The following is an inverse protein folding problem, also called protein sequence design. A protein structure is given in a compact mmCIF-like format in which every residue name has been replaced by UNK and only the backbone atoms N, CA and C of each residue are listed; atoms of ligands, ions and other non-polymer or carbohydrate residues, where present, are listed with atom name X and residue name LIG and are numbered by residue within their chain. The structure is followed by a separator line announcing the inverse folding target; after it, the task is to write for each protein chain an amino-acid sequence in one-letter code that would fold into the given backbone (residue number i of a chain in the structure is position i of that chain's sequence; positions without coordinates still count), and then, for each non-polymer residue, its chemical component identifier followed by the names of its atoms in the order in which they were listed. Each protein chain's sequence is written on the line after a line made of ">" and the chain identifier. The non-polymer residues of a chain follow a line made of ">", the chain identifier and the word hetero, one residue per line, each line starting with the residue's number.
data_IF_068253346452
#
_entry.id   IF_068253346452
#
_cell.length_a   1.000
_cell.length_b   1.000
_cell.length_c   1.000
_cell.angle_alpha   90.00
_cell.angle_beta   90.00
_cell.angle_gamma   90.00
#
_symmetry.space_group_name_H-M   'P 1'
#
loop_
_entity.id
_entity.type
_entity.pdbx_description
1 polymer ?
#
# COMPACT_ATOMS: atom_id res chain seq x y z
N UNK A 1 -21.48 9.60 21.60
CA UNK A 1 -22.34 10.69 20.44
C UNK A 1 -21.61 10.56 19.74
N UNK A 2 -21.92 10.32 18.22
CA UNK A 2 -21.67 10.70 16.58
C UNK A 2 -21.04 12.13 16.56
N UNK A 3 -20.47 12.39 16.22
CA UNK A 3 -20.37 13.85 15.83
C UNK A 3 -21.14 14.39 14.86
N UNK A 4 -21.73 15.18 15.15
CA UNK A 4 -22.94 16.38 14.65
C UNK A 4 -22.27 16.62 13.30
N UNK A 5 -21.01 16.44 12.77
CA UNK A 5 -20.71 17.45 12.17
C UNK A 5 -20.42 16.50 10.87
N UNK A 6 -20.50 15.01 11.27
CA UNK A 6 -20.33 14.16 10.25
C UNK A 6 -21.81 13.31 9.37
N UNK A 7 -21.99 12.94 8.65
CA UNK A 7 -22.95 12.35 7.95
C UNK A 7 -22.94 10.74 8.20
N UNK A 8 -23.99 10.27 8.82
CA UNK A 8 -23.86 8.68 9.18
C UNK A 8 -23.43 8.00 7.69
N UNK A 9 -23.93 8.47 6.67
CA UNK A 9 -23.71 8.17 5.64
C UNK A 9 -22.11 8.68 5.22
N UNK A 10 -21.80 9.15 5.22
CA UNK A 10 -19.85 9.77 4.77
C UNK A 10 -19.43 8.44 5.31
N UNK A 11 -18.54 8.01 3.47
CA UNK A 11 -17.86 7.18 4.19
C UNK A 11 -16.46 7.64 5.09
N UNK A 12 -16.27 5.94 5.72
CA UNK A 12 -15.12 6.19 6.73
C UNK A 12 -14.22 6.62 5.74
N UNK A 13 -12.95 7.45 7.21
CA UNK A 13 -11.54 7.96 6.61
C UNK A 13 -10.62 6.50 7.29
N UNK A 14 -9.53 6.70 6.58
CA UNK A 14 -8.54 5.70 6.95
C UNK A 14 -7.46 6.89 7.38
N UNK A 15 -6.36 6.57 8.44
CA UNK A 15 -5.45 7.51 8.58
C UNK A 15 -3.83 6.84 8.55
N UNK A 16 -3.39 6.12 8.00
CA UNK A 16 -2.18 5.80 8.49
C UNK A 16 -0.92 6.49 9.21
N UNK A 17 -0.68 6.00 10.59
CA UNK A 17 0.39 6.38 11.54
C UNK A 17 1.38 6.39 11.10
N UNK A 18 2.73 7.56 11.50
CA UNK A 18 3.96 7.49 11.41
C UNK A 18 4.42 7.80 12.84
N UNK A 19 4.57 7.21 13.39
CA UNK A 19 5.39 6.77 14.46
C UNK A 19 6.90 7.49 14.78
N UNK A 20 7.36 7.35 13.94
CA UNK A 20 8.93 7.02 13.75
C UNK A 20 8.96 8.12 12.28
N UNK A 21 8.69 8.67 11.79
CA UNK A 21 8.25 9.39 10.52
C UNK A 21 9.10 8.53 9.86
N UNK A 22 10.04 9.06 8.48
CA UNK A 22 11.28 8.46 7.71
C UNK A 22 12.24 7.76 8.61
N UNK A 23 11.96 7.98 9.99
CA UNK A 23 13.19 7.00 10.18
C UNK A 23 13.52 5.53 10.18
N UNK A 24 14.46 4.83 9.88
CA UNK A 24 14.64 3.20 9.46
C UNK A 24 15.91 2.79 9.59
N UNK A 25 15.99 1.57 10.41
CA UNK A 25 17.52 1.41 10.59
C UNK A 25 18.33 0.54 8.95
N UNK A 26 17.49 0.01 7.68
CA UNK A 26 17.51 0.10 6.38
C UNK A 26 17.53 1.12 5.90
N UNK A 27 18.47 1.09 4.91
CA UNK A 27 19.03 2.36 3.60
C UNK A 27 18.43 1.74 1.91
N UNK A 28 17.26 1.31 2.07
CA UNK A 28 16.92 0.46 1.08
C UNK A 28 16.54 2.00 -0.48
N UNK A 29 17.43 1.38 -1.45
CA UNK A 29 17.52 2.38 -2.53
C UNK A 29 16.58 2.78 -2.79
N UNK A 30 15.27 1.42 -3.46
CA UNK A 30 14.55 2.03 -4.09
C UNK A 30 12.67 2.87 -2.97
N UNK A 31 13.53 3.46 -1.52
CA UNK A 31 12.45 3.75 -0.74
C UNK A 31 12.31 5.70 -0.87
N UNK A 32 11.02 5.33 -1.54
CA UNK A 32 10.03 6.58 -1.40
C UNK A 32 10.34 7.35 -0.05
N UNK A 33 10.68 6.58 1.05
CA UNK A 33 9.61 7.25 2.51
C UNK A 33 11.19 7.99 2.94
N UNK A 34 12.22 7.58 2.72
CA UNK A 34 13.75 7.92 3.75
C UNK A 34 13.78 9.53 3.09
N UNK A 35 13.27 9.82 2.10
CA UNK A 35 13.80 10.97 2.05
C UNK A 35 12.70 12.39 2.45
N UNK A 36 11.45 11.63 2.65
CA UNK A 36 10.79 12.34 3.43
C UNK A 36 11.04 12.89 4.86
N UNK A 37 12.06 12.44 5.22
CA UNK A 37 12.63 13.10 6.61
C UNK A 37 13.25 14.92 6.02
N UNK A 38 13.43 14.98 4.88
CA UNK A 38 14.33 16.20 4.45
C UNK A 38 12.99 17.21 4.44
N UNK A 39 11.85 16.96 4.78
CA UNK A 39 10.62 17.88 4.44
C UNK A 39 10.79 18.70 6.58
N UNK A 40 11.55 17.61 7.39
CA UNK A 40 11.35 18.45 9.06
C UNK A 40 13.00 18.64 9.24
N UNK A 41 13.74 19.38 8.52
CA UNK A 41 15.25 19.47 9.03
C UNK A 41 15.37 20.18 10.08
N UNK A 42 14.43 20.69 11.07
CA UNK A 42 14.69 21.46 12.04
C UNK A 42 14.14 20.50 13.47
N UNK A 43 13.85 19.54 13.19
CA UNK A 43 13.19 18.01 13.47
C UNK A 43 14.63 16.87 14.37
N UNK A 44 15.17 17.11 15.31
CA UNK A 44 16.82 16.24 15.60
C UNK A 44 15.88 14.77 15.90
N UNK A 45 14.30 14.69 16.72
CA UNK A 45 14.13 13.19 16.51
C UNK A 45 12.23 13.54 15.82
N UNK A 46 12.62 12.34 14.97
CA UNK A 46 10.98 12.41 14.57
C UNK A 46 10.12 10.85 15.17
N UNK A 47 10.26 11.20 16.44
CA UNK A 47 9.33 10.56 17.04
C UNK A 47 8.25 11.12 17.82
N UNK A 48 7.10 10.73 17.47
CA UNK A 48 5.68 10.97 17.81
C UNK A 48 5.20 10.71 19.87
N UNK A 49 5.09 11.91 20.21
CA UNK A 49 4.66 12.06 21.50
C UNK A 49 3.93 10.77 21.81
N UNK A 50 3.64 10.59 23.48
CA UNK A 50 2.32 10.04 23.88
C UNK A 50 1.01 10.90 23.94
N UNK A 51 0.95 11.98 24.39
CA UNK A 51 0.59 13.37 23.85
C UNK A 51 -0.37 13.58 22.94
N UNK A 52 0.44 13.42 21.71
CA UNK A 52 -0.03 13.08 19.88
C UNK A 52 -0.69 11.70 20.03
N UNK A 53 -0.17 11.22 20.41
CA UNK A 53 -0.76 9.44 20.03
C UNK A 53 -2.14 9.75 20.96
N UNK A 54 -2.35 10.24 21.78
CA UNK A 54 -3.83 10.19 22.45
C UNK A 54 -4.20 10.67 22.17
N UNK A 55 -4.22 12.31 21.38
CA UNK A 55 -4.95 13.09 20.53
C UNK A 55 -5.44 12.70 19.29
N UNK A 56 -4.51 11.86 18.38
CA UNK A 56 -5.08 11.40 17.49
C UNK A 56 -6.09 9.91 17.48
N UNK A 57 -5.50 9.08 18.40
CA UNK A 57 -6.53 8.03 19.26
C UNK A 57 -7.84 8.28 18.97
N UNK A 58 -8.03 9.66 19.94
CA UNK A 58 -9.41 10.00 20.08
C UNK A 58 -10.15 10.54 19.21
N UNK A 59 -9.32 11.52 18.24
CA UNK A 59 -9.87 12.16 17.08
C UNK A 59 -10.21 11.22 16.17
N UNK A 60 -9.31 10.25 15.52
CA UNK A 60 -9.72 9.13 14.68
C UNK A 60 -10.87 8.26 15.09
N UNK A 61 -10.94 7.89 16.63
CA UNK A 61 -12.46 7.03 16.59
C UNK A 61 -13.81 7.96 16.48
N UNK A 62 -13.83 9.33 17.00
CA UNK A 62 -14.32 9.84 16.81
C UNK A 62 -14.76 10.53 15.18
N UNK A 63 -13.98 10.74 14.40
CA UNK A 63 -14.27 11.06 12.77
C UNK A 63 -14.98 9.45 12.39
N UNK A 64 -14.71 8.71 13.09
CA UNK A 64 -15.28 7.09 12.02
C UNK A 64 -17.03 6.69 12.47
N UNK A 65 -17.44 6.81 11.29
CA UNK A 65 -18.82 6.35 11.30
C UNK A 65 -19.19 4.99 11.78
N UNK A 66 -18.27 4.00 11.19
CA UNK A 66 -18.57 2.91 11.12
C UNK A 66 -17.97 1.99 12.58
N UNK A 67 -18.45 0.56 12.91
CA UNK A 67 -18.31 -0.45 13.93
C UNK A 67 -16.89 -0.83 13.90
N UNK A 68 -16.31 -1.38 13.15
CA UNK A 68 -14.77 -1.36 12.86
C UNK A 68 -13.76 -0.66 12.44
N UNK A 69 -12.97 -0.44 13.15
CA UNK A 69 -11.88 0.81 12.93
C UNK A 69 -10.23 0.25 13.19
N UNK A 70 -9.88 0.28 11.29
CA UNK A 70 -8.82 0.17 11.72
C UNK A 70 -7.30 0.76 11.99
N UNK A 71 -6.66 0.86 12.48
CA UNK A 71 -5.43 1.72 12.91
C UNK A 71 -4.01 0.69 12.14
N UNK A 72 -3.70 1.82 11.40
CA UNK A 72 -2.40 1.36 10.54
C UNK A 72 -0.90 1.78 10.92
N UNK A 73 -0.11 1.32 11.63
CA UNK A 73 1.44 1.87 12.00
C UNK A 73 1.83 1.24 10.61
N UNK A 74 2.73 2.25 10.33
CA UNK A 74 3.36 2.52 9.33
C UNK A 74 4.87 3.98 9.59
N UNK A 75 5.18 3.71 8.65
CA UNK A 75 6.44 4.74 8.64
C UNK A 75 8.00 4.59 8.31
N UNK A 76 9.50 4.61 8.28
CA UNK A 76 10.54 4.01 8.48
C UNK A 76 10.53 2.96 8.44
N UNK A 77 10.97 2.74 10.30
CA UNK A 77 10.49 1.23 10.63
C UNK A 77 10.23 1.65 11.48
N UNK A 78 8.39 0.99 12.14
CA UNK A 78 7.47 1.18 13.10
C UNK A 78 8.29 0.33 14.57
N UNK A 79 8.78 -0.85 14.41
CA UNK A 79 9.56 -1.34 15.53
C UNK A 79 10.46 -1.10 16.08
N UNK A 80 11.18 0.66 15.31
CA UNK A 80 11.91 0.93 16.38
C UNK A 80 11.31 1.79 17.42
N UNK A 81 10.07 1.92 17.58
CA UNK A 81 9.16 2.24 18.77
C UNK A 81 9.25 1.26 19.93
N UNK A 82 9.55 1.54 20.67
CA UNK A 82 9.24 0.38 21.81
C UNK A 82 8.16 -0.31 21.89
N UNK A 83 7.65 -1.68 22.54
CA UNK A 83 6.95 -2.16 22.47
C UNK A 83 5.20 -1.49 23.78
N UNK A 84 6.02 -0.60 24.34
CA UNK A 84 5.48 0.27 25.89
C UNK A 84 4.64 1.44 24.92
N UNK A 85 4.90 1.67 23.76
CA UNK A 85 4.32 2.82 22.79
C UNK A 85 3.17 1.80 22.42
N UNK A 86 3.46 0.75 21.54
CA UNK A 86 1.72 0.36 21.27
C UNK A 86 1.13 -0.58 22.57
N UNK A 87 1.23 -0.80 23.32
CA UNK A 87 0.73 -1.09 24.42
C UNK A 87 -0.12 -0.34 25.03
N UNK A 88 0.15 1.09 25.40
CA UNK A 88 0.07 2.71 25.55
C UNK A 88 -1.37 2.75 24.51
N UNK A 89 -0.76 2.69 22.84
CA UNK A 89 -1.87 2.82 22.05
C UNK A 89 -3.19 1.84 22.07
N UNK A 90 -3.17 0.63 22.55
CA UNK A 90 -3.71 -0.15 23.04
C UNK A 90 -4.68 0.19 24.22
N UNK A 91 -4.13 0.44 25.22
CA UNK A 91 -5.17 1.55 26.73
C UNK A 91 -5.86 2.59 25.75
N UNK A 92 -5.27 3.39 25.21
CA UNK A 92 -6.04 4.23 24.76
C UNK A 92 -6.96 3.92 23.77
N UNK A 93 -7.05 3.02 23.22
CA UNK A 93 -7.70 2.58 21.90
C UNK A 93 -9.20 2.08 22.71
N UNK A 94 -8.84 1.23 24.00
CA UNK A 94 -9.91 0.84 24.96
C UNK A 94 -10.64 2.05 25.62
N UNK A 95 -9.99 2.75 25.76
CA UNK A 95 -10.53 4.09 26.67
C UNK A 95 -11.49 4.71 25.70
N UNK A 96 -11.10 5.11 24.56
CA UNK A 96 -11.74 6.47 23.36
C UNK A 96 -12.26 5.16 22.22
N UNK A 97 -12.40 3.60 22.19
CA UNK A 97 -13.47 2.95 21.44
C UNK A 97 -14.71 3.37 21.69
N UNK A 98 -15.32 2.85 22.65
CA UNK A 98 -16.56 2.81 22.65
C UNK A 98 -17.26 1.64 22.51
N UNK A 99 -16.91 0.53 22.61
CA UNK A 99 -17.06 -0.85 22.05
C UNK A 99 -17.68 -1.23 20.69
N UNK A 100 -16.64 -0.29 19.80
CA UNK A 100 -16.43 -0.37 18.61
C UNK A 100 -15.06 -1.71 18.46
N UNK A 101 -15.25 -2.92 17.50
CA UNK A 101 -14.33 -3.48 17.26
C UNK A 101 -13.03 -2.86 16.33
N UNK A 102 -11.68 -3.09 17.30
CA UNK A 102 -11.13 -2.14 16.75
C UNK A 102 -9.67 -3.23 16.38
N UNK A 103 -9.44 -3.21 15.22
CA UNK A 103 -8.08 -3.76 14.74
C UNK A 103 -6.97 -2.77 14.62
N UNK A 104 -5.73 -3.88 14.19
CA UNK A 104 -4.67 -3.31 14.60
C UNK A 104 -3.74 -3.46 13.51
N UNK A 105 -3.12 -3.30 12.02
CA UNK A 105 -1.96 -3.52 11.26
C UNK A 105 -0.92 -2.93 11.59
N UNK A 106 0.70 -3.44 11.03
CA UNK A 106 1.94 -2.77 11.45
C UNK A 106 2.59 -3.54 10.20
N UNK A 107 3.09 -2.45 9.59
CA UNK A 107 3.95 -2.64 8.28
C UNK A 107 5.58 -2.71 8.91
N UNK A 108 6.32 -3.61 8.63
CA UNK A 108 8.09 -3.63 9.03
C UNK A 108 8.44 -4.29 8.21
N UNK A 109 9.71 -4.01 8.26
CA UNK A 109 10.70 -4.71 6.97
C UNK A 109 11.18 -5.74 8.08
N UNK A 110 11.24 -6.78 8.55
CA UNK A 110 11.15 -7.56 9.92
C UNK A 110 12.23 -8.38 10.39
N UNK A 111 13.40 -7.16 10.34
CA UNK A 111 14.81 -7.16 11.08
C UNK A 111 14.65 -6.60 12.29
N UNK A 112 13.93 -6.18 12.79
CA UNK A 112 13.93 -6.39 14.34
C UNK A 112 13.09 -7.04 15.28
N UNK A 113 12.39 -7.81 14.40
CA UNK A 113 10.97 -8.80 14.93
C UNK A 113 12.33 -10.02 16.43
N UNK A 114 11.13 -10.28 17.27
CA UNK A 114 12.22 -11.26 18.28
C UNK A 114 10.89 -12.09 19.00
N UNK A 115 10.90 -12.50 19.93
CA UNK A 115 9.79 -13.53 20.67
C UNK A 115 8.92 -12.49 21.27
N UNK A 116 9.34 -11.25 21.72
CA UNK A 116 8.55 -10.24 22.86
C UNK A 116 7.74 -9.50 21.81
N UNK A 117 8.18 -9.23 20.45
CA UNK A 117 7.11 -8.41 19.69
C UNK A 117 6.48 -9.50 18.65
N UNK A 118 6.41 -10.79 18.32
CA UNK A 118 5.85 -11.77 18.39
C UNK A 118 4.71 -12.64 19.34
N UNK A 119 5.33 -12.45 20.33
CA UNK A 119 4.00 -12.54 21.56
C UNK A 119 3.06 -11.55 21.80
N UNK A 120 3.76 -10.39 21.57
CA UNK A 120 2.85 -9.19 21.75
C UNK A 120 1.72 -9.38 20.70
N UNK A 121 2.26 -8.99 19.45
CA UNK A 121 1.48 -9.23 18.15
C UNK A 121 0.38 -10.53 18.12
N UNK A 122 0.42 -11.68 18.60
CA UNK A 122 -0.21 -12.52 19.31
C UNK A 122 -1.16 -12.20 20.10
N UNK A 123 -1.27 -12.00 20.76
CA UNK A 123 -1.99 -11.60 22.18
C UNK A 123 -2.64 -10.78 21.88
N UNK A 124 -2.21 -9.70 20.97
CA UNK A 124 -3.73 -8.45 20.74
C UNK A 124 -3.67 -8.11 19.28
N UNK A 125 -4.09 -9.84 18.98
CA UNK A 125 -4.24 -9.82 16.98
C UNK A 125 -4.15 -8.67 16.12
N UNK A 126 -2.46 -8.81 16.21
CA UNK A 126 -2.03 -7.89 14.85
C UNK A 126 -1.83 -8.29 14.05
N UNK A 127 -2.25 -7.60 12.79
CA UNK A 127 -2.19 -8.00 11.65
C UNK A 127 -0.59 -7.56 11.07
N UNK A 128 0.60 -8.48 10.58
CA UNK A 128 1.96 -8.04 10.29
C UNK A 128 2.24 -7.86 8.43
N UNK A 129 2.35 -6.92 8.15
CA UNK A 129 2.79 -6.74 6.99
C UNK A 129 4.22 -6.74 7.21
N UNK A 130 4.87 -7.78 6.47
CA UNK A 130 6.08 -7.72 5.88
C UNK A 130 6.70 -7.81 4.88
N UNK A 131 7.87 -6.65 4.80
CA UNK A 131 8.50 -6.18 3.88
C UNK A 131 9.38 -7.22 3.13
N UNK A 132 9.16 -7.92 1.64
CA UNK A 132 9.97 -9.00 1.71
C UNK A 132 10.10 -9.01 0.04
N UNK A 133 11.18 -8.93 -0.73
CA UNK A 133 11.06 -8.81 -2.27
C UNK A 133 11.57 -10.27 -3.49
N UNK A 134 11.14 -11.40 -2.18
CA UNK A 134 11.70 -12.56 -2.87
C UNK A 134 12.76 -13.22 -2.26
N UNK A 135 13.60 -14.27 -3.02
CA UNK A 135 14.90 -15.33 -2.95
C UNK A 135 15.77 -13.67 -2.31
N UNK A 136 16.51 -14.41 -2.02
CA UNK A 136 17.73 -13.91 -1.09
C UNK A 136 18.67 -12.54 -2.02
N UNK A 137 19.20 -13.58 -3.26
CA UNK A 137 19.58 -12.70 -4.57
C UNK A 137 19.03 -11.46 -4.76
N UNK A 138 17.74 -11.21 -4.82
CA UNK A 138 16.40 -10.73 -5.38
C UNK A 138 16.49 -9.50 -4.55
N UNK A 139 16.52 -10.27 -2.93
CA UNK A 139 15.80 -9.11 -1.91
C UNK A 139 17.23 -8.21 -1.80
N UNK A 140 17.63 -8.79 -1.43
CA UNK A 140 19.24 -7.94 -1.16
C UNK A 140 19.94 -7.30 -2.48
N UNK A 141 19.43 -7.22 -3.49
CA UNK A 141 19.39 -6.32 -4.48
C UNK A 141 19.14 -5.15 -4.22
N UNK A 142 18.40 -4.77 -3.31
CA UNK A 142 17.73 -2.88 -2.81
C UNK A 142 17.66 -2.88 -1.32
N UNK A 143 16.94 -4.28 -0.46
CA UNK A 143 17.25 -4.10 1.02
C UNK A 143 18.41 -4.33 1.49
N UNK A 144 18.77 -3.53 1.74
CA UNK A 144 20.57 -3.35 2.52
C UNK A 144 20.34 -2.12 3.91
N UNK A 145 20.83 -2.49 4.94
CA UNK A 145 21.33 -1.60 5.90
C UNK A 145 22.30 -0.48 5.23
N UNK A 146 22.24 0.68 6.37
CA UNK A 146 23.07 1.94 6.06
C UNK A 146 24.56 1.68 5.72
N UNK A 147 24.95 -0.05 6.63
CA UNK A 147 26.26 -0.26 5.99
C UNK A 147 26.17 -0.95 4.98
N UNK A 148 25.44 -0.89 3.96
CA UNK A 148 25.08 -1.61 2.31
C UNK A 148 25.21 -3.52 2.98
N UNK A 149 25.08 -3.77 4.26
CA UNK A 149 24.78 -5.41 4.10
C UNK A 149 23.70 -5.26 3.99
N UNK A 150 23.28 -6.89 3.77
CA UNK A 150 22.51 -7.84 3.42
C UNK A 150 21.23 -7.77 4.34
N UNK A 151 20.22 -7.85 3.86
CA UNK A 151 18.87 -7.80 4.81
C UNK A 151 18.31 -9.33 5.02
N UNK A 152 18.13 -10.14 4.07
CA UNK A 152 17.30 -11.49 4.05
C UNK A 152 17.07 -12.18 5.03
N UNK A 153 18.53 -12.84 5.25
CA UNK A 153 18.41 -13.77 6.73
C UNK A 153 17.94 -13.17 7.72
N UNK A 154 17.64 -11.43 7.95
CA UNK A 154 17.04 -11.34 9.56
C UNK A 154 16.15 -11.04 9.37
N UNK A 155 15.26 -10.42 7.66
CA UNK A 155 13.78 -10.46 7.60
C UNK A 155 13.43 -12.37 7.84
N UNK A 156 14.04 -13.20 7.26
CA UNK A 156 13.72 -14.52 7.36
C UNK A 156 13.49 -14.97 8.70
N UNK A 157 14.50 -15.13 9.81
CA UNK A 157 14.29 -14.98 11.22
C UNK A 157 13.70 -14.29 12.08
N UNK A 158 12.77 -13.38 11.35
CA UNK A 158 11.92 -12.54 11.43
C UNK A 158 10.29 -13.39 10.98
N UNK A 159 9.93 -13.65 10.07
CA UNK A 159 9.22 -14.44 9.26
C UNK A 159 8.82 -16.09 10.20
N UNK A 160 10.17 -17.29 11.09
CA UNK A 160 10.10 -17.58 11.20
C UNK A 160 9.68 -17.41 12.60
N UNK A 161 9.84 -16.48 13.49
CA UNK A 161 9.36 -16.09 15.01
C UNK A 161 8.04 -16.13 14.48
N UNK A 162 7.29 -15.37 13.82
CA UNK A 162 6.13 -15.33 13.20
C UNK A 162 5.50 -16.35 13.74
N UNK A 163 5.74 -17.21 12.47
CA UNK A 163 5.44 -18.48 12.11
C UNK A 163 5.11 -19.35 13.81
N UNK A 164 6.38 -19.39 14.33
CA UNK A 164 6.63 -19.96 15.87
C UNK A 164 5.20 -19.41 16.83
N UNK A 165 5.14 -18.11 16.61
CA UNK A 165 4.43 -17.82 17.45
C UNK A 165 2.66 -17.49 17.23
N UNK A 166 2.78 -18.22 15.87
CA UNK A 166 1.31 -18.32 15.08
C UNK A 166 0.74 -17.07 15.15
N UNK A 167 1.46 -15.49 14.90
CA UNK A 167 1.15 -14.16 14.30
C UNK A 167 0.58 -14.24 13.01
N UNK A 168 -0.52 -13.75 12.63
CA UNK A 168 -0.84 -13.74 11.48
C UNK A 168 -0.02 -12.36 10.54
N UNK A 169 0.20 -12.97 9.39
CA UNK A 169 1.45 -12.13 8.57
C UNK A 169 0.79 -12.00 7.02
N UNK A 170 1.05 -10.58 6.45
CA UNK A 170 0.96 -10.74 4.55
C UNK A 170 2.30 -10.74 4.66
N UNK A 171 2.52 -10.78 2.87
CA UNK A 171 4.28 -10.58 2.54
C UNK A 171 3.89 -8.86 1.66
N UNK A 172 4.56 -7.91 1.70
CA UNK A 172 4.34 -6.97 0.83
C UNK A 172 6.17 -6.73 0.36
N UNK A 173 5.87 -6.67 -1.41
CA UNK A 173 6.79 -7.20 -1.87
C UNK A 173 6.77 -6.24 -3.08
N UNK A 174 7.96 -5.21 -3.21
CA UNK A 174 8.15 -4.24 -4.27
C UNK A 174 8.95 -4.92 -5.63
N UNK A 175 7.86 -4.46 -6.65
CA UNK A 175 8.71 -5.19 -7.73
C UNK A 175 9.16 -3.90 -8.93
N UNK A 176 10.68 -3.91 -9.03
CA UNK A 176 11.03 -2.78 -9.59
C UNK A 176 11.83 -3.49 -10.88
N UNK A 177 13.16 -2.75 -11.17
CA UNK A 177 13.71 -3.21 -12.79
C UNK A 177 14.33 -4.59 -12.77
N UNK A 178 14.59 -4.86 -11.72
CA UNK A 178 15.40 -6.22 -11.80
C UNK A 178 14.64 -7.54 -11.38
N UNK A 179 13.92 -7.08 -10.43
CA UNK A 179 12.98 -8.44 -9.84
C UNK A 179 11.91 -8.87 -11.01
N UNK A 180 11.27 -7.66 -11.29
CA UNK A 180 10.87 -7.98 -12.43
C UNK A 180 10.52 -8.86 -13.72
N UNK A 181 12.34 -9.33 -14.07
CA UNK A 181 12.56 -10.42 -14.79
C UNK A 181 12.57 -11.73 -14.27
N UNK A 182 12.15 -11.81 -12.59
CA UNK A 182 11.89 -13.20 -12.20
C UNK A 182 10.93 -13.38 -11.95
N UNK A 183 9.55 -13.65 -12.27
CA UNK A 183 8.30 -13.73 -11.73
C UNK A 183 8.20 -14.65 -11.27
N UNK A 184 8.64 -16.20 -11.45
CA UNK A 184 8.22 -17.41 -11.28
C UNK A 184 9.05 -17.75 -10.02
N UNK A 185 10.65 -17.24 -10.02
CA UNK A 185 11.06 -16.99 -9.01
C UNK A 185 10.89 -16.45 -7.32
N UNK A 186 10.36 -15.60 -8.16
CA UNK A 186 9.28 -14.65 -7.02
C UNK A 186 8.60 -15.04 -6.71
N UNK A 187 7.38 -15.69 -6.90
CA UNK A 187 6.14 -16.03 -6.90
C UNK A 187 6.59 -17.66 -6.52
N UNK A 188 7.52 -18.72 -6.82
CA UNK A 188 7.63 -20.12 -6.25
C UNK A 188 8.34 -19.39 -4.20
N UNK A 189 8.91 -18.96 -4.48
CA UNK A 189 9.84 -17.93 -2.62
C UNK A 189 8.78 -18.22 -1.75
N UNK A 190 7.05 -17.11 -2.30
CA UNK A 190 6.34 -17.18 -1.11
C UNK A 190 5.43 -18.52 -0.89
N UNK A 191 5.36 -19.08 -2.19
CA UNK A 191 4.90 -20.58 -1.62
C UNK A 191 5.99 -21.61 -0.72
N UNK A 192 7.20 -21.76 -1.05
CA UNK A 192 8.13 -22.26 -0.51
C UNK A 192 8.37 -21.84 1.35
N UNK A 193 8.36 -20.38 1.44
CA UNK A 193 7.67 -19.77 2.93
C UNK A 193 6.26 -20.03 3.72
N UNK A 194 5.45 -20.74 2.28
CA UNK A 194 4.17 -20.69 2.64
C UNK A 194 3.47 -19.69 3.49
N UNK A 195 3.52 -18.77 2.22
CA UNK A 195 3.01 -17.14 2.85
C UNK A 195 2.16 -17.23 2.09
N UNK A 196 0.64 -17.66 2.53
CA UNK A 196 -0.51 -17.25 1.51
C UNK A 196 -1.15 -15.79 1.19
N UNK A 197 -0.86 -14.99 1.44
CA UNK A 197 -1.15 -13.44 1.76
C UNK A 197 0.03 -12.31 0.90
N UNK A 198 -0.19 -11.65 -0.48
CA UNK A 198 0.59 -11.51 -1.21
C UNK A 198 0.06 -10.25 -1.80
N UNK A 199 1.42 -9.34 -1.65
CA UNK A 199 0.71 -7.87 -2.00
C UNK A 199 1.83 -7.58 -3.07
N UNK A 200 1.87 -7.22 -3.98
CA UNK A 200 3.24 -6.49 -5.19
C UNK A 200 2.48 -5.03 -5.60
N UNK A 201 3.78 -4.40 -4.90
CA UNK A 201 3.57 -2.84 -5.63
C UNK A 201 4.86 -2.81 -6.58
N UNK A 202 4.48 -2.16 -7.74
CA UNK A 202 5.10 -2.06 -8.85
C UNK A 202 5.97 -0.60 -7.99
N UNK A 203 7.25 -0.24 -8.25
CA UNK A 203 8.13 0.55 -8.23
C UNK A 203 7.65 1.98 -9.32
N UNK A 204 7.24 3.09 -8.73
CA UNK A 204 7.88 3.91 -9.90
C UNK A 204 8.22 5.15 -9.49
N UNK A 205 9.12 5.52 -9.68
CA UNK A 205 9.85 7.34 -8.75
C UNK A 205 10.40 8.07 -10.18
N UNK A 206 10.42 8.99 -9.73
CA UNK A 206 10.72 10.16 -10.63
C UNK A 206 11.87 10.77 -9.92
N UNK A 207 12.95 11.50 -10.24
CA UNK A 207 14.25 11.81 -9.42
C UNK A 207 14.66 13.48 -10.51
N UNK A 208 14.51 13.94 -9.89
CA UNK A 208 14.82 15.99 -10.16
C UNK A 208 15.89 16.61 -8.82
N UNK A 209 16.08 17.61 -8.86
CA UNK A 209 16.93 18.30 -8.08
C UNK A 209 15.91 19.20 -7.93
N UNK A 210 15.78 19.70 -6.33
CA UNK A 210 14.97 20.33 -5.99
C UNK A 210 15.92 21.59 -4.96
N UNK A 211 15.57 22.88 -4.81
CA UNK A 211 16.43 23.42 -3.74
C UNK A 211 16.95 23.18 -2.30
N UNK A 212 15.77 21.99 -2.06
CA UNK A 212 15.75 21.65 -0.87
C UNK A 212 16.90 20.52 -0.14
N UNK A 213 17.31 19.90 -1.65
CA UNK A 213 17.65 18.61 -1.71
C UNK A 213 17.68 17.64 -1.47
N UNK A 214 16.06 17.32 -2.12
CA UNK A 214 15.08 16.01 -2.43
C UNK A 214 15.21 15.84 -3.86
N UNK A 215 15.75 14.68 -3.86
CA UNK A 215 15.61 13.70 -5.06
C UNK A 215 14.37 13.50 -5.59
N UNK A 216 13.55 13.20 -4.75
CA UNK A 216 11.88 12.66 -5.17
C UNK A 216 11.43 14.05 -5.59
N UNK A 217 10.23 13.54 -7.02
CA UNK A 217 9.95 14.73 -7.27
C UNK A 217 8.30 14.56 -6.88
N UNK A 218 7.04 15.78 -6.79
CA UNK A 218 5.76 16.02 -6.66
C UNK A 218 5.62 15.10 -7.67
N UNK A 219 4.32 14.15 -7.89
CA UNK A 219 3.90 13.82 -9.10
C UNK A 219 3.64 14.77 -9.84
N UNK A 220 3.32 16.16 -9.87
CA UNK A 220 2.62 17.35 -10.61
C UNK A 220 3.72 18.24 -11.34
N UNK A 221 5.18 17.99 -10.65
CA UNK A 221 5.87 18.69 -11.07
C UNK A 221 6.18 18.27 -12.68
N UNK A 222 6.58 18.66 -14.03
CA UNK A 222 7.02 18.45 -14.68
C UNK A 222 7.86 19.35 -14.99
N UNK A 223 9.43 18.75 -15.05
CA UNK A 223 10.24 19.85 -15.56
C UNK A 223 11.51 18.31 -16.56
N UNK A 224 11.81 18.80 -17.63
CA UNK A 224 12.52 18.04 -18.74
C UNK A 224 13.49 17.63 -17.92
N UNK A 225 14.49 18.21 -16.85
CA UNK A 225 15.14 17.92 -16.01
C UNK A 225 14.87 16.32 -15.14
N UNK A 226 13.52 16.25 -15.24
CA UNK A 226 12.69 15.04 -14.50
C UNK A 226 12.97 13.13 -15.18
N UNK A 227 13.54 12.61 -14.78
CA UNK A 227 13.99 11.41 -15.12
C UNK A 227 13.30 10.14 -14.27
N UNK A 228 12.95 8.93 -14.81
CA UNK A 228 12.85 8.10 -14.23
C UNK A 228 14.10 7.62 -13.69
N UNK A 229 13.77 7.05 -12.10
CA UNK A 229 14.83 6.41 -10.77
C UNK A 229 15.49 4.78 -12.04
N UNK A 230 16.54 4.66 -11.85
CA UNK A 230 17.22 3.84 -12.50
C UNK A 230 15.70 2.44 -11.88
N UNK A 231 15.45 2.76 -10.75
CA UNK A 231 15.18 1.28 -10.14
C UNK A 231 13.42 0.75 -10.69
N UNK A 232 13.24 1.74 -11.38
CA UNK A 232 11.77 1.78 -11.60
C UNK A 232 11.48 0.73 -12.60
N UNK A 233 10.60 0.13 -12.13
CA UNK A 233 9.73 -0.84 -13.42
C UNK A 233 9.36 -0.35 -14.53
N UNK A 234 9.74 -1.00 -15.61
CA UNK A 234 9.16 -1.33 -17.13
C UNK A 234 8.45 -1.20 -17.13
N UNK A 235 6.95 -1.02 -17.19
CA UNK A 235 5.53 -0.58 -17.55
C UNK A 235 5.50 -1.98 -18.41
N UNK A 236 6.28 -2.70 -19.47
CA UNK A 236 5.59 -3.47 -20.35
C UNK A 236 6.05 -4.89 -19.55
N UNK A 237 7.06 -4.85 -18.81
CA UNK A 237 7.41 -6.37 -18.05
C UNK A 237 6.87 -6.16 -17.10
N UNK A 238 6.27 -5.14 -16.60
CA UNK A 238 4.89 -5.18 -15.55
C UNK A 238 3.70 -6.11 -15.58
N UNK A 239 3.87 -5.88 -16.81
CA UNK A 239 2.74 -6.47 -17.47
C UNK A 239 2.65 -8.16 -17.65
N UNK A 240 3.86 -8.48 -18.23
CA UNK A 240 4.76 -9.85 -18.20
C UNK A 240 4.58 -10.22 -16.92
N UNK A 241 5.27 -9.77 -15.93
CA UNK A 241 5.41 -10.05 -14.94
C UNK A 241 4.15 -11.28 -14.12
N UNK A 242 3.04 -9.76 -14.15
CA UNK A 242 1.73 -10.20 -13.88
C UNK A 242 1.37 -11.64 -14.42
N UNK A 243 1.63 -11.60 -15.76
CA UNK A 243 0.42 -12.58 -16.86
C UNK A 243 1.39 -13.82 -16.03
N UNK A 244 3.08 -13.69 -15.80
CA UNK A 244 3.41 -14.73 -15.97
C UNK A 244 2.97 -15.37 -14.26
N UNK A 245 2.80 -15.06 -12.89
CA UNK A 245 2.21 -15.20 -12.00
C UNK A 245 0.96 -15.80 -11.84
N UNK A 246 -0.13 -14.73 -12.92
CA UNK A 246 -1.01 -15.26 -12.78
C UNK A 246 -1.61 -16.79 -13.59
N UNK A 247 -0.83 -16.98 -14.31
CA UNK A 247 -1.04 -18.45 -15.03
C UNK A 247 -0.42 -19.16 -14.04
N UNK A 248 0.76 -19.04 -13.84
CA UNK A 248 1.27 -20.01 -12.42
C UNK A 248 0.28 -20.34 -11.14
N UNK A 249 -0.26 -19.11 -10.88
CA UNK A 249 -1.36 -18.97 -9.76
C UNK A 249 -2.61 -19.98 -10.45
N UNK A 250 -2.87 -19.79 -11.72
CA UNK A 250 -4.27 -20.55 -11.93
C UNK A 250 -4.25 -21.73 -12.05
N UNK A 251 -2.88 -22.34 -11.96
CA UNK A 251 -2.84 -24.40 -12.52
C UNK A 251 -3.25 -24.72 -11.24
N UNK A 252 -2.77 -24.46 -9.51
CA UNK A 252 -3.38 -24.76 -8.29
C UNK A 252 -3.82 -23.76 -7.46
N UNK A 253 -3.34 -22.30 -7.39
CA UNK A 253 -3.45 -21.99 -5.70
C UNK A 253 -4.45 -21.06 -6.35
N UNK A 254 -5.40 -20.72 -7.32
CA UNK A 254 -6.76 -19.99 -6.81
C UNK A 254 -7.63 -20.77 -5.39
N UNK A 255 -7.68 -19.71 -4.15
CA UNK A 255 -8.50 -19.85 -3.33
C UNK A 255 -7.47 -20.49 -2.08
N UNK A 256 -6.06 -20.22 -2.34
CA UNK A 256 -5.20 -21.25 -1.48
C UNK A 256 -3.99 -20.22 -1.04
N UNK A 257 -3.68 -19.43 -2.28
CA UNK A 257 -2.51 -17.80 -2.27
C UNK A 257 -3.52 -16.96 -2.72
N UNK A 258 -3.66 -15.82 -1.82
CA UNK A 258 -4.06 -14.56 -1.95
C UNK A 258 -3.28 -13.51 -2.82
N UNK A 259 -3.16 -13.21 -4.23
CA UNK A 259 -2.69 -11.93 -4.42
C UNK A 259 -3.51 -11.09 -4.80
N UNK A 260 -3.28 -10.14 -3.61
CA UNK A 260 -4.09 -8.66 -3.58
C UNK A 260 -4.68 -8.15 -4.86
N UNK A 261 -3.93 -7.98 -5.57
CA UNK A 261 -3.75 -7.34 -7.04
C UNK A 261 -4.60 -8.09 -8.06
N UNK A 262 -4.85 -9.61 -7.70
CA UNK A 262 -5.62 -10.41 -8.64
C UNK A 262 -7.04 -10.33 -7.91
N UNK A 263 -7.37 -10.37 -6.20
CA UNK A 263 -8.62 -10.54 -5.67
C UNK A 263 -9.38 -9.09 -6.05
N UNK A 264 -8.86 -7.71 -6.17
CA UNK A 264 -8.94 -6.48 -6.27
C UNK A 264 -8.91 -6.39 -7.87
N UNK A 265 -8.88 -7.27 -9.12
CA UNK A 265 -9.09 -7.51 -10.41
C UNK A 265 -10.46 -7.98 -10.14
N UNK A 266 -10.86 -9.03 -9.56
CA UNK A 266 -12.04 -10.15 -9.72
C UNK A 266 -12.91 -9.25 -9.21
N UNK A 267 -12.71 -8.35 -7.82
CA UNK A 267 -13.95 -7.58 -7.28
C UNK A 267 -13.85 -6.70 -8.21
N UNK A 268 -13.35 -5.99 -9.15
CA UNK A 268 -13.44 -5.00 -10.14
C UNK A 268 -14.51 -5.55 -11.10
N UNK A 269 -14.28 -6.89 -11.66
CA UNK A 269 -15.30 -7.53 -12.28
C UNK A 269 -16.81 -7.93 -11.98
N UNK A 270 -16.86 -7.91 -10.79
CA UNK A 270 -18.33 -8.13 -10.20
C UNK A 270 -18.51 -6.91 -9.98
N UNK A 271 -18.43 -6.02 -10.17
CA UNK A 271 -18.64 -4.49 -9.46
C UNK A 271 -18.91 -4.47 -7.95
N UNK A 272 -17.56 -5.01 -7.28
CA UNK A 272 -17.83 -4.79 -5.84
C UNK A 272 -16.29 -3.94 -5.64
N UNK A 273 -16.13 -3.44 -4.38
CA UNK A 273 -15.00 -2.26 -3.88
C UNK A 273 -13.71 -3.03 -4.16
N UNK A 274 -12.96 -2.91 -5.08
CA UNK A 274 -11.57 -3.51 -4.80
C UNK A 274 -10.61 -2.98 -3.71
N UNK A 275 -9.87 -4.60 -3.09
CA UNK A 275 -9.46 -4.27 -1.87
C UNK A 275 -7.84 -3.00 -1.74
N UNK A 276 -7.89 -2.86 -2.82
CA UNK A 276 -6.59 -1.68 -3.16
C UNK A 276 -6.98 -0.28 -3.57
N UNK A 277 -6.41 0.48 -3.10
CA UNK A 277 -7.02 1.84 -3.80
C UNK A 277 -6.60 2.22 -5.03
N UNK A 278 -5.47 1.63 -5.56
CA UNK A 278 -4.92 1.70 -7.53
C UNK A 278 -5.78 1.37 -7.88
N UNK A 279 -6.87 0.52 -7.60
CA UNK A 279 -7.74 -0.29 -8.56
C UNK A 279 -9.14 0.26 -8.47
N UNK A 280 -9.74 1.16 -7.12
CA UNK A 280 -10.32 1.80 -7.04
C UNK A 280 -10.61 3.42 -7.73
N UNK A 281 -11.98 3.92 -7.82
CA UNK A 281 -12.68 4.68 -8.74
C UNK A 281 -12.15 6.00 -8.40
N UNK A 282 -11.90 6.17 -6.55
CA UNK A 282 -12.00 7.28 -5.81
C UNK A 282 -10.31 7.25 -5.22
N UNK A 283 -9.89 7.97 -5.03
CA UNK A 283 -8.78 8.25 -3.72
C UNK A 283 -9.38 9.21 -2.57
N UNK A 284 -9.00 9.40 -1.85
CA UNK A 284 -8.73 10.49 -0.85
C UNK A 284 -9.44 9.83 0.72
N UNK A 285 -9.71 8.73 0.48
CA UNK A 285 -10.38 8.07 2.25
C UNK A 285 -9.11 7.61 3.09
N UNK A 286 -7.86 7.84 2.54
CA UNK A 286 -6.71 7.36 2.86
C UNK A 286 -5.87 8.45 3.27
N UNK A 287 -5.82 8.91 4.61
CA UNK A 287 -4.36 10.15 4.62
C UNK A 287 -3.51 9.64 5.28
N UNK A 288 -2.59 10.38 5.46
CA UNK A 288 -1.43 10.06 6.46
C UNK A 288 -1.48 10.64 7.76
N UNK A 289 -0.79 10.37 8.56
CA UNK A 289 0.10 11.65 9.99
C UNK A 289 1.33 11.16 10.26
N UNK A 290 1.85 12.18 9.84
CA UNK A 290 3.44 12.39 10.65
C UNK A 290 3.54 12.18 11.78
N UNK A 291 5.12 11.81 12.51
CA UNK A 291 5.30 12.10 14.19
C UNK A 291 4.89 13.26 14.50
N UNK A 292 4.79 14.35 13.88
CA UNK A 292 4.74 15.81 14.24
C UNK A 292 3.08 16.54 14.23
N UNK A 293 1.88 15.09 13.87
CA UNK A 293 0.86 15.51 13.36
C UNK A 293 0.39 16.22 12.07
N UNK A 294 1.39 16.61 10.98
CA UNK A 294 1.13 16.63 9.92
C UNK A 294 0.36 15.69 9.13
N UNK A 295 -0.94 16.41 8.67
CA UNK A 295 -1.96 15.36 7.92
C UNK A 295 -1.49 15.89 6.47
N UNK A 296 -1.16 14.72 5.66
CA UNK A 296 -1.32 14.31 4.21
C UNK A 296 -2.66 14.00 3.11
N UNK A 297 -2.78 14.32 2.24
CA UNK A 297 -3.97 13.81 1.92
C UNK A 297 -3.24 12.26 1.34
N UNK A 298 -2.31 11.39 1.00
CA UNK A 298 -1.76 10.13 1.04
C UNK A 298 -0.45 9.62 1.29
N UNK A 299 -0.57 8.54 1.26
CA UNK A 299 1.21 8.24 1.97
C UNK A 299 2.22 8.62 0.75
N UNK A 300 1.86 8.26 -0.34
CA UNK A 300 2.24 8.54 -1.83
C UNK A 300 2.29 10.17 -1.83
N UNK A 301 1.64 10.87 -0.99
CA UNK A 301 1.62 12.56 -1.83
C UNK A 301 1.96 13.15 -0.28
N UNK A 302 3.14 12.85 0.67
CA UNK A 302 3.65 13.12 1.36
C UNK A 302 4.52 14.18 0.85
N UNK A 303 3.98 15.87 0.28
CA UNK A 303 4.93 16.86 -0.32
C UNK A 303 3.73 18.38 0.18
N UNK A 304 4.60 19.29 0.57
CA UNK A 304 3.66 20.49 1.06
C UNK A 304 2.53 20.57 0.20
N UNK A 305 2.50 20.70 -0.83
CA UNK A 305 1.24 21.09 -1.45
C UNK A 305 0.09 19.90 -1.55
N UNK A 306 0.38 18.87 -0.61
CA UNK A 306 -0.89 18.14 -0.37
C UNK A 306 -0.92 17.81 0.92
N UNK A 307 -0.05 18.56 1.97
CA UNK A 307 -0.50 18.89 3.36
C UNK A 307 -1.78 19.65 3.48
N UNK A 308 -2.60 18.45 4.15
CA UNK A 308 -3.63 18.91 4.76
C UNK A 308 -4.33 19.93 5.90
N UNK A 309 -3.16 19.25 6.60
CA UNK A 309 -3.12 20.89 7.99
C UNK A 309 -2.13 20.15 9.47
N UNK A 310 -2.72 20.46 10.08
CA UNK A 310 -1.64 19.72 11.31
C UNK A 310 -3.22 19.47 12.38
N UNK A 311 -2.95 18.59 13.02
CA UNK A 311 -4.01 18.02 14.59
C UNK A 311 -3.64 18.77 15.34
N UNK A 312 -2.58 19.92 15.78
CA UNK A 312 -2.07 20.30 16.93
C UNK A 312 -3.52 21.76 16.87
N UNK A 313 -3.81 22.01 15.43
CA UNK A 313 -4.48 22.91 14.75
C UNK A 313 -6.16 23.13 14.38
N UNK A 314 -6.03 21.73 13.40
CA UNK A 314 -7.49 21.56 13.15
C UNK A 314 -7.72 20.36 13.79
N UNK A 315 -9.13 19.89 14.07
CA UNK A 315 -9.45 18.50 13.85
C UNK A 315 -9.13 17.58 12.45
N UNK A 316 -9.56 15.74 13.09
CA UNK A 316 -8.80 15.19 11.65
C UNK A 316 -10.14 15.34 11.03
N UNK A 317 -11.08 15.05 11.38
CA UNK A 317 -12.34 15.51 10.69
C UNK A 317 -13.07 16.49 9.51
N UNK A 318 -12.00 18.06 10.37
CA UNK A 318 -11.90 19.15 9.62
C UNK A 318 -10.70 18.78 8.02
N UNK A 319 -9.90 18.04 8.37
CA UNK A 319 -9.08 17.71 7.24
C UNK A 319 -9.30 17.10 6.47
N UNK A 320 -9.97 15.91 6.95
CA UNK A 320 -10.29 14.68 6.15
C UNK A 320 -11.72 14.75 4.96
N UNK A 321 -12.39 15.44 5.66
CA UNK A 321 -13.31 15.80 5.25
C UNK A 321 -13.55 17.32 4.88
N UNK A 322 -12.49 17.66 4.22
CA UNK A 322 -11.79 19.32 4.06
C UNK A 322 -12.21 18.88 2.16
N UNK A 323 -12.99 20.28 1.62
CA UNK A 323 -13.22 20.06 0.37
C UNK A 323 -11.68 20.22 -0.15
N UNK A 324 -10.55 20.46 -0.21
CA UNK A 324 -9.33 20.26 -0.77
C UNK A 324 -9.65 18.07 -0.92
N UNK A 325 -9.43 18.17 0.48
CA UNK A 325 -9.36 15.89 0.66
C UNK A 325 -10.34 15.49 -0.58
N UNK A 326 -11.09 16.26 -0.55
CA UNK A 326 -12.58 15.08 -1.12
C UNK A 326 -12.30 15.82 -3.05
N UNK A 327 -11.91 16.95 -3.18
CA UNK A 327 -11.17 17.26 -4.71
C UNK A 327 -10.32 16.36 -5.01
N UNK A 328 -9.43 16.27 -3.90
CA UNK A 328 -8.16 15.09 -3.95
C UNK A 328 -8.62 13.25 -4.66
N UNK A 329 -9.51 13.31 -4.11
CA UNK A 329 -10.24 11.55 -4.24
C UNK A 329 -10.80 11.70 -5.36
N UNK A 330 -11.42 12.60 -6.04
CA UNK A 330 -12.68 12.74 -7.13
C UNK A 330 -11.90 12.72 -8.07
N UNK A 331 -10.69 13.76 -8.12
CA UNK A 331 -9.93 14.15 -9.29
C UNK A 331 -9.57 13.00 -10.26
N UNK A 332 -8.68 11.49 -9.12
CA UNK A 332 -8.39 10.28 -9.74
C UNK A 332 -9.12 10.19 -10.83
N UNK A 333 -10.67 9.93 -11.03
CA UNK A 333 -11.36 9.62 -11.98
C UNK A 333 -11.95 10.61 -12.91
N UNK A 334 -11.87 11.96 -12.34
CA UNK A 334 -12.19 13.36 -13.08
C UNK A 334 -10.74 13.40 -14.38
N UNK A 335 -9.90 13.68 -13.99
CA UNK A 335 -9.24 14.32 -14.84
C UNK A 335 -8.25 13.28 -15.18
N UNK A 336 -8.89 11.73 -15.65
CA UNK A 336 -8.34 10.58 -16.16
C UNK A 336 -8.62 11.61 -18.10
N UNK A 337 -7.93 11.32 -19.10
CA UNK A 337 -7.83 11.74 -20.44
C UNK A 337 -8.55 10.71 -21.18
N UNK A 338 -9.19 11.06 -22.29
CA UNK A 338 -10.18 10.47 -22.87
C UNK A 338 -9.79 9.03 -23.29
N UNK A 339 -8.58 8.98 -23.76
CA UNK A 339 -8.28 7.58 -23.98
C UNK A 339 -8.47 6.63 -22.72
N UNK A 340 -8.20 6.94 -21.80
CA UNK A 340 -8.55 6.19 -20.33
C UNK A 340 -10.16 5.96 -19.99
N UNK A 341 -11.22 6.93 -20.52
CA UNK A 341 -12.41 7.04 -20.39
C UNK A 341 -13.07 6.31 -21.34
N UNK A 342 -12.58 5.87 -22.98
CA UNK A 342 -12.85 5.17 -23.67
C UNK A 342 -12.38 3.64 -23.70
N UNK A 343 -11.94 3.21 -22.84
CA UNK A 343 -11.12 2.05 -22.58
C UNK A 343 -11.99 0.88 -22.23
N UNK A 344 -11.84 -0.20 -22.53
CA UNK A 344 -12.83 -1.59 -22.40
C UNK A 344 -12.48 -1.82 -20.85
N UNK A 345 -11.19 -1.97 -20.07
CA UNK A 345 -10.88 -2.18 -18.96
C UNK A 345 -11.06 -0.84 -17.91
N UNK A 346 -11.44 0.24 -18.63
CA UNK A 346 -11.50 1.14 -16.91
C UNK A 346 -12.17 0.61 -15.99
N UNK A 347 -13.41 -0.06 -16.08
CA UNK A 347 -13.75 -0.67 -14.86
C UNK A 347 -13.12 -1.40 -13.97
N UNK A 348 -12.07 -1.89 -14.49
CA UNK A 348 -10.88 -2.68 -13.73
C UNK A 348 -9.59 -1.73 -13.50
N UNK A 349 -9.29 -0.79 -14.16
CA UNK A 349 -8.12 -0.12 -13.79
C UNK A 349 -8.58 1.05 -13.13
N UNK A 350 -9.35 2.04 -13.37
CA UNK A 350 -9.87 3.09 -13.09
C UNK A 350 -8.72 4.39 -13.00
N UNK A 351 -7.90 3.93 -13.71
CA UNK A 351 -6.68 4.75 -14.22
C UNK A 351 -5.46 4.16 -13.23
N UNK A 352 -5.07 3.88 -12.35
CA UNK A 352 -4.01 3.29 -11.38
C UNK A 352 -4.38 4.52 -10.50
N UNK A 353 -2.93 4.59 -9.83
CA UNK A 353 -2.56 5.53 -8.88
C UNK A 353 -2.44 7.02 -9.67
N UNK A 354 -2.69 8.05 -9.38
CA UNK A 354 -2.33 9.18 -9.94
C UNK A 354 -0.78 9.86 -9.59
N UNK A 355 -0.34 9.18 -8.77
CA UNK A 355 1.31 9.17 -8.57
C UNK A 355 1.72 9.06 -9.95
N UNK A 356 1.29 8.18 -10.58
CA UNK A 356 1.85 7.11 -11.79
C UNK A 356 1.57 7.94 -13.39
N UNK A 357 0.32 8.77 -13.27
CA UNK A 357 0.31 9.63 -14.29
C UNK A 357 0.88 10.74 -14.93
N UNK A 358 2.11 10.55 -14.76
CA UNK A 358 2.92 11.39 -16.11
C UNK A 358 2.78 11.30 -17.17
N UNK A 359 2.31 10.91 -17.96
CA UNK A 359 2.58 10.41 -19.21
C UNK A 359 1.51 11.57 -20.25
N UNK A 360 1.85 11.16 -20.98
CA UNK A 360 0.75 11.68 -22.84
C UNK A 360 -0.02 11.02 -23.30
N UNK A 361 -1.26 10.89 -23.69
CA UNK A 361 -1.70 9.90 -24.80
C UNK A 361 -0.91 10.42 -26.10
N UNK A 362 -1.88 9.50 -26.57
CA UNK A 362 -0.93 10.15 -28.23
C UNK A 362 -1.51 11.10 -29.04
N UNK A 363 -2.28 11.30 -28.60
CA UNK A 363 -3.00 12.81 -28.90
C UNK A 363 -2.53 13.78 -27.93
N UNK A 364 -1.80 13.73 -27.37
CA UNK A 364 -1.06 14.95 -26.13
C UNK A 364 -1.60 15.40 -24.99
N UNK A 365 -2.56 14.89 -24.56
CA UNK A 365 -3.84 14.62 -23.38
C UNK A 365 -2.98 14.08 -22.39
N UNK A 366 -2.64 14.76 -21.47
CA UNK A 366 -1.73 14.70 -19.81
C UNK A 366 -2.55 13.78 -18.74
N UNK A 367 -1.80 12.72 -18.31
CA UNK A 367 -2.73 12.16 -17.40
C UNK A 367 -2.46 10.50 -17.33
N UNK A 368 -1.88 9.93 -18.63
CA UNK A 368 -1.49 8.81 -19.02
C UNK A 368 -0.70 8.05 -17.77
N UNK A 369 -1.22 7.06 -17.35
CA UNK A 369 -0.72 6.54 -16.07
C UNK A 369 1.02 5.54 -16.98
N UNK A 370 1.55 5.63 -16.10
CA UNK A 370 3.00 5.06 -16.88
C UNK A 370 3.02 3.75 -17.24
N UNK A 371 2.16 2.79 -16.04
CA UNK A 371 1.88 1.47 -16.11
C UNK A 371 0.86 1.10 -17.15
N UNK A 372 0.28 2.20 -17.91
CA UNK A 372 -0.71 1.48 -18.48
C UNK A 372 -0.63 0.33 -19.78
N UNK A 373 0.91 0.29 -19.94
CA UNK A 373 0.85 -0.55 -21.25
C UNK A 373 0.77 -1.85 -20.29
N UNK A 374 1.13 -2.05 -19.11
CA UNK A 374 1.55 -3.59 -18.28
C UNK A 374 0.07 -3.76 -17.83
N UNK A 375 -0.96 -2.72 -17.15
CA UNK A 375 -2.35 -3.03 -17.07
C UNK A 375 -2.99 -3.31 -18.02
N UNK A 376 -2.98 -2.91 -19.08
CA UNK A 376 -3.47 -3.12 -20.07
C UNK A 376 -3.85 -4.71 -20.91
N UNK A 377 -2.00 -4.85 -20.57
CA UNK A 377 -1.97 -6.13 -21.55
C UNK A 377 -2.32 -7.13 -20.23
N UNK A 378 -2.14 -7.18 -19.01
CA UNK A 378 -2.99 -8.11 -17.61
C UNK A 378 -4.10 -8.18 -17.91
N UNK A 379 -5.01 -7.30 -17.65
CA UNK A 379 -6.29 -7.27 -17.91
C UNK A 379 -6.24 -8.01 -19.19
N UNK A 380 -6.52 -7.77 -20.18
CA UNK A 380 -6.46 -8.57 -21.35
C UNK A 380 -6.15 -9.85 -21.37
N UNK A 381 -5.24 -10.04 -21.02
CA UNK A 381 -5.01 -11.61 -20.37
C UNK A 381 -5.85 -12.35 -19.93
N UNK A 382 -5.97 -11.77 -18.52
CA UNK A 382 -6.97 -12.31 -17.55
C UNK A 382 -8.40 -12.50 -17.64
N UNK A 383 -8.71 -11.71 -18.81
CA UNK A 383 -10.07 -11.29 -19.00
C UNK A 383 -10.89 -11.93 -19.02
N UNK A 384 -10.89 -13.76 -19.72
CA UNK A 384 -11.66 -15.08 -19.92
C UNK A 384 -11.88 -15.81 -18.51
N UNK A 385 -10.88 -15.80 -17.68
CA UNK A 385 -10.90 -16.43 -16.84
C UNK A 385 -11.30 -15.32 -15.28
N UNK A 386 -11.29 -14.06 -15.31
CA UNK A 386 -12.40 -12.88 -14.51
C UNK A 386 -13.32 -12.89 -14.77
N UNK A 387 -13.85 -13.86 -15.87
CA UNK A 387 -15.06 -13.64 -16.84
C UNK A 387 -15.77 -14.96 -16.39
N UNK A 388 -14.98 -16.16 -16.11
CA UNK A 388 -15.51 -17.43 -15.95
C UNK A 388 -16.05 -17.26 -14.07
N UNK A 389 -14.61 -16.73 -13.10
CA UNK A 389 -14.98 -16.39 -12.22
C UNK A 389 -16.18 -15.63 -11.71
N UNK A 390 -16.53 -14.43 -12.47
CA UNK A 390 -17.63 -13.80 -12.28
C UNK A 390 -19.06 -14.81 -12.34
N UNK A 391 -19.23 -15.43 -13.26
CA UNK A 391 -19.99 -16.24 -13.58
C UNK A 391 -20.15 -17.50 -12.36
N UNK A 392 -19.44 -17.95 -12.06
CA UNK A 392 -19.07 -19.13 -11.26
C UNK A 392 -19.76 -17.42 -9.48
N UNK A 393 -18.83 -16.85 -9.13
CA UNK A 393 -19.40 -15.90 -7.94
C UNK A 393 -21.02 -16.04 -8.42
N UNK A 394 -21.40 -14.83 -9.24
CA UNK A 394 -22.89 -15.03 -9.59
C UNK A 394 -23.82 -15.86 -9.43
N UNK A 395 -23.57 -17.26 -9.83
CA UNK A 395 -24.44 -18.75 -9.51
C UNK A 395 -23.97 -19.14 -8.00
N UNK A 396 -23.25 -18.59 -6.93
CA UNK A 396 -23.15 -18.75 -5.76
C UNK A 396 -21.88 -20.37 -5.65
N UNK A 397 -21.18 -20.52 -6.90
CA UNK A 397 -20.21 -21.71 -6.83
C UNK A 397 -18.51 -20.80 -6.31
N UNK A 398 -17.81 -21.95 -6.09
CA UNK A 398 -16.20 -21.66 -6.09
C UNK A 398 -15.59 -20.72 -7.07
N UNK A 399 -15.29 -19.78 -7.12
CA UNK A 399 -14.13 -19.07 -8.10
C UNK A 399 -13.15 -19.96 -8.48
N UNK A 400 -12.29 -20.85 -7.87
CA UNK A 400 -11.61 -21.57 -7.68
C UNK A 400 -11.62 -23.13 -9.10
N UNK A 401 -12.81 -22.76 -9.32
CA UNK A 401 -13.44 -23.97 -10.44
C UNK A 401 -12.69 -23.85 -11.95
N UNK A 402 -11.91 -22.44 -11.91
CA UNK A 402 -11.14 -21.48 -13.24
C UNK A 402 -10.22 -22.43 -13.45
N UNK A 403 -9.46 -23.15 -12.37
CA UNK A 403 -8.47 -23.95 -12.55
C UNK A 403 -8.66 -25.51 -13.19
N UNK A 404 -10.18 -25.43 -13.01
CA UNK A 404 -10.28 -27.36 -13.75
C UNK A 404 -10.91 -26.67 -15.26
N UNK A 405 -11.58 -25.43 -15.33
CA UNK A 405 -12.20 -24.52 -16.92
C UNK A 405 -10.83 -24.54 -17.32
N UNK A 406 -9.87 -23.87 -17.08
CA UNK A 406 -8.87 -23.11 -17.44
C UNK A 406 -8.08 -24.47 -18.47
N UNK A 407 -7.76 -26.01 -17.58
CA UNK A 407 -7.28 -27.19 -18.38
C UNK A 407 -7.94 -27.50 -19.39
N UNK A 408 -9.32 -27.68 -19.18
CA UNK A 408 -10.44 -28.27 -20.11
C UNK A 408 -10.48 -27.03 -21.19
N UNK A 409 -9.97 -25.78 -21.45
CA UNK A 409 -10.55 -25.11 -22.84
C UNK A 409 -8.68 -25.13 -22.98
N UNK A 410 -7.83 -25.62 -22.76
CA UNK A 410 -6.42 -24.97 -22.95
C UNK A 410 -5.90 -23.53 -23.18
N UNK A 411 -6.49 -22.90 -22.34
CA UNK A 411 -6.38 -21.30 -22.52
C UNK A 411 -4.94 -21.19 -21.56
#
# INVERSE_FOLDING_TARGET
>A
MSNPYISPFAKPVYVMLKPVGSVCNLACEYCYYLEKGKLYPEVKNHIMSEQLLEKFIKEYLECQTMPQVLFTWHGGETLMRPISFYKKALELQRRYGRGRQIDNCIQTNGTLLNDDWCRFFKENNFLVGVSIDGPQEIHDEYRRNKQGLPSFYKVMKGIELMKKHGVEYNAMAVVNDYNVDYPLEFYHFFKEIDCHYIQFTPIVERLGFHQDGTLLTSPEQQDANIKLAPFTVDAGKWGDFLCAVFDEWLKEDVGNYYIQLFDSTLANWVGEQPGVCTLARTCGHAGVMEFNGDVYACDHFVFPEYKLGNIHTQTLTEMMYSQRQLKFGADKYETLPTQCKECDYLFACNGECPKNRFLHTANGEPGLNYLCRGYKKFFKHVAPYMDFMKKELLAERPPANVMQWAKENKL
#
